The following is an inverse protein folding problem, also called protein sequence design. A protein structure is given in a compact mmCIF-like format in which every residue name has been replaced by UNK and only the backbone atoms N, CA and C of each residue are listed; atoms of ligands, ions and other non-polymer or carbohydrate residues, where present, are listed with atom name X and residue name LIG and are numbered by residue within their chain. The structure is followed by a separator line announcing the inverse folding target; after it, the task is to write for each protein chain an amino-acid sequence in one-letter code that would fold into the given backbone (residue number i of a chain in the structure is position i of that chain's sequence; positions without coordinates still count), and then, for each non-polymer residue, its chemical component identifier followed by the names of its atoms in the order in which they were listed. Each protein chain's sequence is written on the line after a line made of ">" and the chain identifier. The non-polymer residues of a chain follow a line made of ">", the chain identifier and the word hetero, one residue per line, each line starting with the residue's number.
data_IF_836173250499
#
_entry.id   IF_836173250499
#
_cell.length_a   1.000
_cell.length_b   1.000
_cell.length_c   1.000
_cell.angle_alpha   90.00
_cell.angle_beta   90.00
_cell.angle_gamma   90.00
#
_symmetry.space_group_name_H-M   'P 1'
#
loop_
_entity.id
_entity.type
_entity.pdbx_description
1 polymer ?
#
# COMPACT_ATOMS: atom_id res chain seq x y z
N UNK A 1 47.62 15.25 -82.21
CA UNK A 1 46.87 14.24 -81.38
C UNK A 1 46.84 15.15 -79.98
N UNK A 2 45.63 15.09 -79.18
CA UNK A 2 45.14 15.57 -78.17
C UNK A 2 45.15 14.48 -76.82
N UNK A 3 45.25 14.61 -75.61
CA UNK A 3 44.97 13.34 -74.64
C UNK A 3 43.74 13.93 -74.32
N UNK A 4 43.13 12.69 -73.66
CA UNK A 4 41.93 12.64 -73.10
C UNK A 4 41.81 13.15 -71.56
N UNK A 5 41.06 14.22 -71.37
CA UNK A 5 40.71 14.64 -70.17
C UNK A 5 40.05 13.63 -69.38
N UNK A 6 40.62 12.99 -67.91
CA UNK A 6 39.80 12.42 -67.42
C UNK A 6 38.59 12.54 -66.18
N UNK A 7 37.85 12.59 -66.12
CA UNK A 7 36.48 13.04 -65.27
C UNK A 7 36.45 12.18 -64.20
N UNK A 8 36.79 12.91 -62.80
CA UNK A 8 36.98 12.69 -61.51
C UNK A 8 35.42 12.46 -61.22
N UNK A 9 34.59 11.71 -60.28
CA UNK A 9 33.22 11.41 -60.47
C UNK A 9 33.28 11.05 -58.92
N UNK A 10 33.12 12.16 -57.69
CA UNK A 10 32.74 12.49 -56.39
C UNK A 10 31.73 12.02 -55.92
N UNK A 11 31.85 10.81 -55.60
CA UNK A 11 30.27 10.23 -54.67
C UNK A 11 30.44 10.99 -53.73
N UNK A 12 29.03 11.94 -53.49
CA UNK A 12 28.98 11.96 -51.98
C UNK A 12 27.96 11.06 -51.73
N UNK A 13 28.93 10.54 -50.42
CA UNK A 13 28.02 9.16 -49.15
C UNK A 13 27.21 10.49 -48.62
N UNK A 14 26.30 10.67 -48.60
CA UNK A 14 24.80 11.29 -47.47
C UNK A 14 25.17 9.92 -46.62
N UNK A 15 26.11 10.36 -45.30
CA UNK A 15 25.53 9.31 -43.88
C UNK A 15 24.56 9.78 -43.26
N UNK A 16 23.21 8.70 -43.21
CA UNK A 16 22.23 8.43 -42.99
C UNK A 16 22.36 8.54 -41.17
N UNK A 17 22.12 9.63 -40.27
CA UNK A 17 22.30 9.65 -39.07
C UNK A 17 21.27 9.13 -38.40
N UNK A 18 21.41 7.50 -37.71
CA UNK A 18 19.96 7.26 -36.90
C UNK A 18 18.98 8.20 -36.13
N UNK A 19 17.92 8.42 -36.42
CA UNK A 19 17.30 9.33 -35.61
C UNK A 19 17.19 8.56 -33.64
N UNK A 20 17.09 9.33 -33.34
CA UNK A 20 16.90 9.02 -31.73
C UNK A 20 15.58 8.51 -31.21
N UNK A 21 15.41 6.82 -31.15
CA UNK A 21 13.96 7.05 -30.89
C UNK A 21 13.81 7.03 -29.55
N UNK A 22 12.61 7.59 -29.35
CA UNK A 22 11.89 8.03 -27.76
C UNK A 22 12.16 6.95 -27.25
N UNK A 23 12.67 6.92 -26.12
CA UNK A 23 12.56 6.27 -24.77
C UNK A 23 11.01 6.00 -24.33
N UNK A 24 10.60 5.23 -25.11
CA UNK A 24 9.24 5.12 -24.54
C UNK A 24 8.44 5.15 -23.40
N UNK A 25 8.03 5.79 -22.27
CA UNK A 25 7.52 5.84 -21.26
C UNK A 25 7.26 4.65 -20.86
N UNK A 26 7.51 3.48 -20.18
CA UNK A 26 6.58 2.22 -20.59
C UNK A 26 5.72 2.71 -19.13
N UNK A 27 4.20 2.69 -20.25
CA UNK A 27 3.16 3.33 -19.42
C UNK A 27 2.74 1.93 -18.52
N UNK A 28 2.54 1.99 -17.08
CA UNK A 28 2.13 0.53 -16.46
C UNK A 28 1.16 0.24 -16.84
N UNK A 29 0.48 -0.75 -17.36
CA UNK A 29 -0.67 -1.06 -17.81
C UNK A 29 -1.57 -0.72 -16.38
N UNK A 30 -2.49 -0.14 -16.60
CA UNK A 30 -3.68 -0.22 -14.61
C UNK A 30 -3.98 -1.46 -14.78
N UNK A 31 -4.02 -2.22 -13.75
CA UNK A 31 -4.25 -3.57 -13.24
C UNK A 31 -5.50 -3.52 -14.17
N UNK A 32 -5.67 -4.79 -13.90
CA UNK A 32 -6.97 -5.17 -15.17
C UNK A 32 -8.25 -4.93 -14.27
N UNK A 33 -9.08 -4.23 -14.68
CA UNK A 33 -10.07 -3.87 -14.13
C UNK A 33 -11.10 -4.33 -13.21
N UNK A 34 -11.05 -5.02 -12.25
CA UNK A 34 -12.41 -5.77 -11.69
C UNK A 34 -11.40 -7.08 -10.81
N UNK A 35 -10.53 -7.40 -11.01
CA UNK A 35 -9.45 -8.24 -9.80
C UNK A 35 -10.46 -8.62 -8.69
N UNK A 36 -10.84 -7.59 -7.94
CA UNK A 36 -10.90 -7.43 -6.61
C UNK A 36 -12.41 -7.33 -6.92
N UNK A 37 -13.40 -6.90 -8.09
CA UNK A 37 -14.91 -6.52 -8.01
C UNK A 37 -15.85 -7.34 -7.09
N UNK A 38 -15.40 -8.39 -6.68
CA UNK A 38 -16.57 -9.78 -6.59
C UNK A 38 -16.26 -9.52 -5.01
N UNK A 39 -14.67 -9.06 -4.50
CA UNK A 39 -14.97 -8.99 -2.83
C UNK A 39 -14.92 -7.85 -2.35
N UNK A 40 -15.33 -6.58 -3.34
CA UNK A 40 -15.40 -5.57 -2.94
C UNK A 40 -17.20 -5.36 -2.71
N UNK A 41 -18.00 -5.77 -3.76
CA UNK A 41 -19.14 -6.35 -4.30
C UNK A 41 -20.13 -6.72 -2.77
N UNK A 42 -19.11 -7.73 -2.28
CA UNK A 42 -19.53 -8.52 -1.23
C UNK A 42 -19.45 -7.67 0.17
N UNK A 43 -18.45 -6.80 0.28
CA UNK A 43 -18.92 -5.70 1.71
C UNK A 43 -20.07 -4.99 1.37
N UNK A 44 -20.31 -4.72 0.15
CA UNK A 44 -21.13 -3.48 -0.06
C UNK A 44 -22.94 -4.41 0.14
N UNK A 45 -22.50 -5.56 -0.04
CA UNK A 45 -23.82 -6.64 0.02
C UNK A 45 -24.39 -6.92 1.65
N UNK A 46 -23.32 -6.87 2.10
CA UNK A 46 -23.41 -6.97 3.68
C UNK A 46 -23.37 -5.61 4.25
N UNK A 47 -22.54 -4.68 3.82
CA UNK A 47 -23.65 -3.09 4.34
C UNK A 47 -24.61 -3.17 3.92
N UNK A 48 -25.65 -3.39 3.23
CA UNK A 48 -26.94 -3.16 3.22
C UNK A 48 -27.83 -4.21 4.20
N UNK A 49 -26.84 -5.11 4.70
CA UNK A 49 -27.58 -5.79 5.34
C UNK A 49 -27.84 -5.33 6.75
N UNK A 50 -26.13 -4.83 7.13
CA UNK A 50 -25.80 -4.06 8.29
C UNK A 50 -24.75 -3.57 8.23
N UNK A 51 -25.55 -2.36 8.36
CA UNK A 51 -24.87 -1.06 8.40
C UNK A 51 -23.94 -0.74 8.76
N UNK A 52 -22.66 -0.81 8.71
CA UNK A 52 -21.64 0.25 9.78
C UNK A 52 -21.36 1.32 9.82
N UNK A 53 -20.74 1.15 11.43
CA UNK A 53 -21.27 2.45 12.28
C UNK A 53 -20.52 3.38 11.52
N UNK A 54 -21.23 4.71 11.33
CA UNK A 54 -20.66 6.18 11.15
C UNK A 54 -19.26 6.42 12.40
N UNK A 55 -18.23 6.79 11.73
CA UNK A 55 -17.04 7.60 12.91
C UNK A 55 -16.14 6.48 12.98
N UNK A 56 -16.55 5.33 12.86
CA UNK A 56 -15.63 3.47 13.47
C UNK A 56 -14.34 4.52 13.12
N UNK A 57 -13.39 3.72 13.22
CA UNK A 57 -12.15 3.31 12.91
C UNK A 57 -12.11 2.58 11.34
N UNK A 58 -11.65 2.91 10.20
CA UNK A 58 -11.50 2.14 9.07
C UNK A 58 -10.15 1.43 8.82
N UNK A 59 -10.10 0.01 9.04
CA UNK A 59 -8.90 -0.62 8.18
C UNK A 59 -8.96 -1.46 6.81
N UNK A 60 -8.05 -0.76 6.30
CA UNK A 60 -7.98 -0.88 4.33
C UNK A 60 -7.01 -1.29 4.06
N UNK A 61 -6.81 -2.44 3.03
CA UNK A 61 -5.52 -2.79 3.02
C UNK A 61 -5.17 -4.19 2.19
N UNK A 62 -4.76 -5.13 2.94
CA UNK A 62 -4.26 -6.31 1.80
C UNK A 62 -4.55 -8.01 3.32
N UNK A 63 -3.77 -8.37 2.48
CA UNK A 63 -4.20 -9.72 3.82
C UNK A 63 -3.71 -9.87 4.83
N UNK A 64 -3.22 -8.84 5.32
CA UNK A 64 -2.90 -8.73 7.22
C UNK A 64 -3.84 -7.81 7.88
N UNK A 65 -4.66 -7.30 7.17
CA UNK A 65 -6.00 -7.06 7.49
C UNK A 65 -6.99 -7.61 7.45
N UNK A 66 -7.15 -8.46 6.29
CA UNK A 66 -8.01 -9.36 5.80
C UNK A 66 -8.12 -10.60 6.87
N UNK A 67 -6.86 -11.02 7.14
CA UNK A 67 -6.78 -12.19 7.99
C UNK A 67 -6.66 -11.85 9.44
N UNK A 68 -6.78 -11.03 9.63
CA UNK A 68 -6.59 -10.31 11.65
C UNK A 68 -7.94 -11.12 12.47
N UNK A 69 -8.26 -12.38 12.54
CA UNK A 69 -9.44 -12.90 12.80
C UNK A 69 -9.49 -12.85 14.41
N UNK A 70 -8.38 -12.22 15.33
CA UNK A 70 -8.77 -11.89 16.69
C UNK A 70 -8.36 -10.65 16.84
N UNK A 71 -9.19 -9.93 15.96
CA UNK A 71 -9.29 -8.26 15.46
C UNK A 71 -10.01 -7.47 17.01
N UNK A 72 -11.23 -8.37 16.77
CA UNK A 72 -12.06 -7.89 18.47
C UNK A 72 -11.71 -8.29 19.86
N UNK A 73 -10.70 -9.30 19.72
CA UNK A 73 -10.41 -9.46 20.89
C UNK A 73 -8.72 -8.53 21.32
N UNK A 74 -8.15 -8.80 20.22
CA UNK A 74 -6.73 -7.67 20.09
C UNK A 74 -7.11 -6.51 20.54
N UNK A 75 -7.85 -5.93 19.81
CA UNK A 75 -8.57 -4.42 20.14
C UNK A 75 -10.21 -4.37 20.68
N UNK A 76 -10.30 -4.69 22.29
CA UNK A 76 -11.25 -4.50 22.70
C UNK A 76 -11.78 -2.73 22.96
N UNK A 77 -12.86 -2.92 22.42
CA UNK A 77 -13.52 -1.41 22.69
C UNK A 77 -13.81 -0.30 21.99
N UNK A 78 -12.83 -0.76 20.70
CA UNK A 78 -12.63 0.18 19.45
C UNK A 78 -13.84 -0.73 18.73
N UNK A 79 -14.66 0.42 18.04
CA UNK A 79 -15.50 0.56 17.05
C UNK A 79 -14.48 0.34 15.45
N UNK A 80 -14.67 -0.71 14.67
CA UNK A 80 -13.52 -1.03 14.12
C UNK A 80 -14.49 -1.52 12.66
N UNK A 81 -14.27 -1.07 11.50
CA UNK A 81 -14.52 -1.37 9.78
C UNK A 81 -13.76 -2.34 9.47
N UNK A 82 -13.17 -3.01 9.18
CA UNK A 82 -12.65 -3.73 8.48
C UNK A 82 -12.73 -4.51 6.75
N UNK A 83 -11.78 -3.22 6.04
CA UNK A 83 -11.76 -3.90 4.59
C UNK A 83 -10.44 -4.52 3.56
N UNK A 84 -10.17 -5.12 4.77
CA UNK A 84 -8.65 -5.63 4.02
C UNK A 84 -9.74 -6.72 3.00
N UNK A 85 -8.40 -6.98 2.16
CA UNK A 85 -8.56 -7.88 0.72
C UNK A 85 -7.47 -8.51 0.63
N UNK A 86 -7.44 -9.67 0.53
CA UNK A 86 -6.10 -10.75 0.41
C UNK A 86 -5.36 -10.47 -1.15
N UNK A 87 -3.86 -10.13 -0.83
CA UNK A 87 -3.41 -9.91 -2.31
C UNK A 87 -3.78 -8.40 -3.00
N UNK A 88 -4.25 -7.32 -1.83
CA UNK A 88 -4.55 -5.88 -2.07
C UNK A 88 -3.39 -5.32 -2.34
N UNK A 89 -2.90 -4.78 -3.04
CA UNK A 89 -2.00 -3.80 -3.68
C UNK A 89 -2.09 -2.28 -3.23
N UNK A 90 -1.64 -1.33 -2.96
CA UNK A 90 -1.62 0.11 -2.96
C UNK A 90 -2.59 0.79 -3.89
N UNK A 91 -2.29 0.10 -5.59
CA UNK A 91 -2.87 1.03 -6.46
C UNK A 91 -4.75 0.35 -6.48
N UNK A 92 -5.14 -0.62 -5.82
CA UNK A 92 -6.26 -1.26 -5.76
C UNK A 92 -6.46 -0.69 -4.75
N UNK A 93 -5.92 -0.39 -3.47
CA UNK A 93 -6.29 0.96 -2.09
C UNK A 93 -7.21 2.22 -3.09
N UNK A 94 -6.22 2.48 -3.78
CA UNK A 94 -7.01 3.83 -4.27
C UNK A 94 -8.03 3.58 -5.41
N UNK A 95 -7.99 2.32 -6.23
CA UNK A 95 -9.08 2.28 -7.10
C UNK A 95 -10.42 2.06 -6.69
N UNK A 96 -10.50 1.40 -5.29
CA UNK A 96 -11.35 1.23 -4.26
C UNK A 96 -11.78 2.43 -3.45
N UNK A 97 -11.31 3.01 -3.56
CA UNK A 97 -11.16 3.98 -2.44
C UNK A 97 -12.67 4.85 -2.12
N UNK A 98 -13.69 5.27 -3.15
CA UNK A 98 -14.36 5.49 -3.16
C UNK A 98 -16.04 4.84 -2.66
N UNK A 99 -15.61 3.13 -2.72
CA UNK A 99 -16.47 2.15 -2.38
C UNK A 99 -15.73 1.67 -0.82
N UNK A 100 -14.91 1.26 -0.48
CA UNK A 100 -14.20 0.73 0.31
C UNK A 100 -13.90 1.62 1.68
N UNK A 101 -13.67 3.17 1.21
CA UNK A 101 -13.19 4.21 2.59
C UNK A 101 -14.55 5.37 2.73
N UNK A 102 -14.76 5.74 1.61
CA UNK A 102 -15.13 7.19 1.69
C UNK A 102 -17.16 6.59 1.88
N UNK A 103 -17.68 5.90 1.93
CA UNK A 103 -18.65 5.94 2.47
C UNK A 103 -18.93 5.71 3.90
N UNK A 104 -18.03 5.34 4.85
CA UNK A 104 -17.66 4.79 6.00
C UNK A 104 -17.52 6.32 6.79
N UNK A 105 -17.12 7.74 6.18
CA UNK A 105 -17.02 8.92 7.19
C UNK A 105 -16.61 8.60 8.51
N UNK A 106 -15.38 7.36 8.60
CA UNK A 106 -14.25 7.26 9.71
C UNK A 106 -13.63 8.12 10.07
N UNK A 107 -14.05 8.16 11.35
CA UNK A 107 -12.73 9.17 12.58
C UNK A 107 -11.67 9.04 12.66
N UNK A 108 -10.64 7.79 11.53
CA UNK A 108 -9.19 7.32 11.43
C UNK A 108 -9.45 6.31 10.63
N UNK A 109 -8.38 6.75 9.50
CA UNK A 109 -8.27 5.85 8.55
C UNK A 109 -7.06 5.16 8.74
N UNK A 110 -6.78 3.56 8.36
CA UNK A 110 -5.26 2.88 9.32
C UNK A 110 -5.59 2.37 7.73
N UNK A 111 -4.08 2.22 7.22
CA UNK A 111 -3.05 1.60 5.60
C UNK A 111 -2.48 0.52 6.23
N UNK A 112 -2.72 -0.34 5.31
CA UNK A 112 -1.36 -1.33 5.45
C UNK A 112 -1.71 -2.10 3.98
N UNK A 113 -0.81 -1.85 3.19
CA UNK A 113 -0.41 -1.99 1.63
C UNK A 113 0.72 -1.86 1.78
N UNK A 114 1.45 -2.26 -0.03
CA UNK A 114 2.36 -2.14 -0.60
C UNK A 114 3.46 -3.12 -0.30
N UNK A 115 3.41 -4.24 0.27
CA UNK A 115 3.88 -5.38 0.37
C UNK A 115 3.83 -6.48 -0.59
N UNK A 116 2.46 -6.49 -1.39
CA UNK A 116 2.05 -7.27 -2.40
C UNK A 116 2.73 -5.99 -3.89
N UNK A 117 2.30 -4.47 -3.58
CA UNK A 117 3.31 -4.37 -4.59
C UNK A 117 4.86 -4.54 -4.68
N UNK A 118 5.51 -4.51 -3.60
CA UNK A 118 7.09 -4.83 -3.56
C UNK A 118 7.08 -6.47 -4.27
N UNK A 119 6.36 -7.47 -3.67
CA UNK A 119 6.48 -8.87 -4.82
C UNK A 119 5.59 -9.03 -5.86
N UNK A 120 5.33 -7.92 -6.53
CA UNK A 120 4.82 -7.76 -8.36
C UNK A 120 6.44 -6.86 -9.37
N UNK A 121 6.97 -6.11 -8.15
CA UNK A 121 8.40 -5.56 -8.84
C UNK A 121 7.96 -4.25 -8.39
N UNK A 122 7.04 -3.30 -8.43
CA UNK A 122 7.06 -2.08 -8.00
C UNK A 122 7.72 -1.42 -7.19
N UNK A 123 8.39 -0.65 -7.42
CA UNK A 123 9.06 0.53 -6.86
C UNK A 123 9.00 1.38 -5.41
N UNK A 124 9.87 1.97 -4.54
CA UNK A 124 9.41 2.27 -3.29
C UNK A 124 8.76 3.66 -4.02
N UNK A 125 9.28 4.31 -5.14
CA UNK A 125 8.58 5.46 -5.69
C UNK A 125 7.07 5.42 -6.16
N UNK A 126 7.10 4.07 -6.73
CA UNK A 126 5.26 3.97 -7.19
C UNK A 126 4.78 3.73 -5.78
N UNK A 127 5.23 2.91 -4.87
CA UNK A 127 3.92 2.54 -4.09
C UNK A 127 3.83 4.12 -2.90
N UNK A 128 4.56 5.01 -3.02
CA UNK A 128 4.63 6.20 -2.60
C UNK A 128 3.83 7.14 -3.05
N UNK A 129 3.78 7.04 -4.67
CA UNK A 129 2.77 7.66 -5.19
C UNK A 129 1.70 7.40 -5.45
N UNK A 130 1.17 5.99 -5.59
CA UNK A 130 0.19 5.51 -4.79
C UNK A 130 -1.01 5.65 -3.65
N UNK A 131 0.11 6.05 -2.51
CA UNK A 131 -0.32 6.36 -1.48
C UNK A 131 -0.75 7.87 -1.48
N UNK A 132 0.22 8.70 -1.95
CA UNK A 132 -0.16 10.23 -2.21
C UNK A 132 -1.53 10.18 -3.06
N UNK A 133 -1.68 9.44 -4.08
CA UNK A 133 -2.92 9.06 -4.91
C UNK A 133 -3.80 8.93 -3.98
N UNK A 134 -3.96 7.90 -3.09
CA UNK A 134 -4.97 7.55 -1.97
C UNK A 134 -5.01 9.07 -1.31
N UNK A 135 -4.32 9.22 -0.95
CA UNK A 135 -4.46 10.44 0.18
C UNK A 135 -5.28 12.08 -0.04
N UNK A 136 -4.76 12.35 -1.37
CA UNK A 136 -5.23 13.39 -2.39
C UNK A 136 -6.77 12.80 -2.62
N UNK A 137 -7.10 11.85 -2.77
CA UNK A 137 -8.88 10.96 -3.41
C UNK A 137 -9.71 11.55 -1.62
N UNK A 138 -8.70 10.93 -0.79
CA UNK A 138 -9.72 11.17 0.74
C UNK A 138 -9.80 12.69 1.16
N UNK A 139 -8.79 13.53 0.46
CA UNK A 139 -8.65 14.94 0.95
C UNK A 139 -9.70 15.70 0.33
N UNK A 140 -10.47 15.00 -0.79
CA UNK A 140 -11.04 15.69 -1.69
C UNK A 140 -12.75 15.59 -0.80
N UNK A 141 -12.95 14.62 -0.22
CA UNK A 141 -14.24 14.70 0.54
C UNK A 141 -13.85 14.85 2.27
N UNK A 142 -13.10 14.09 2.68
CA UNK A 142 -12.83 14.43 4.35
C UNK A 142 -11.50 15.07 4.89
N UNK A 143 -11.49 16.52 4.54
CA UNK A 143 -10.00 17.54 4.08
C UNK A 143 -9.46 17.11 5.76
N UNK A 144 -10.33 16.83 7.05
CA UNK A 144 -9.68 17.16 8.22
C UNK A 144 -9.40 15.31 8.93
N UNK A 145 -9.80 14.00 8.18
CA UNK A 145 -9.79 12.95 8.43
C UNK A 145 -8.26 12.60 8.71
N UNK A 146 -7.60 12.16 10.34
CA UNK A 146 -6.64 11.32 9.95
C UNK A 146 -6.57 10.02 9.29
N UNK A 147 -5.17 10.05 8.68
CA UNK A 147 -5.06 8.81 7.96
C UNK A 147 -3.50 8.33 8.50
N UNK A 148 -3.57 7.08 9.15
CA UNK A 148 -2.37 6.33 9.57
C UNK A 148 -2.10 5.31 8.14
N UNK A 149 -0.70 5.30 8.12
CA UNK A 149 0.29 4.53 6.86
C UNK A 149 0.49 3.10 8.05
N UNK A 150 0.29 1.85 7.97
CA UNK A 150 1.25 1.00 9.19
C UNK A 150 1.94 0.38 7.76
N UNK A 151 3.09 0.07 8.50
CA UNK A 151 4.65 0.14 7.30
C UNK A 151 4.15 -1.50 7.09
N UNK A 152 5.08 -1.62 5.92
CA UNK A 152 5.04 -2.71 5.24
C UNK A 152 6.23 -3.76 6.29
N UNK A 153 5.94 -5.18 6.46
CA UNK A 153 6.09 -6.08 7.55
C UNK A 153 7.33 -6.58 6.91
N UNK A 154 8.60 -7.12 7.69
CA UNK A 154 9.67 -7.97 7.80
C UNK A 154 9.36 -9.49 7.61
N UNK A 155 8.23 -9.78 7.10
CA UNK A 155 8.05 -11.45 6.98
C UNK A 155 9.18 -12.22 6.59
N UNK A 156 9.57 -13.57 7.26
CA UNK A 156 10.44 -13.81 7.02
C UNK A 156 10.14 -14.50 5.53
N UNK A 157 9.23 -14.89 5.38
CA UNK A 157 9.17 -15.75 4.07
C UNK A 157 9.63 -14.15 2.69
N UNK A 158 9.86 -13.49 3.11
CA UNK A 158 10.07 -12.11 2.31
C UNK A 158 11.51 -11.15 2.39
N UNK A 159 12.05 -11.81 3.22
CA UNK A 159 13.20 -11.12 3.98
C UNK A 159 14.34 -11.09 2.75
N UNK A 160 14.23 -11.66 1.58
CA UNK A 160 15.17 -11.38 0.62
C UNK A 160 14.82 -9.87 -0.14
N UNK A 161 13.89 -9.02 0.01
CA UNK A 161 12.74 -8.31 -0.23
C UNK A 161 13.52 -6.83 0.78
N UNK A 162 13.54 -6.95 1.77
CA UNK A 162 14.27 -6.50 2.80
C UNK A 162 14.55 -5.06 2.42
N UNK A 163 15.75 -4.92 1.80
CA UNK A 163 15.74 -3.57 1.25
C UNK A 163 14.98 -2.76 0.65
N UNK A 164 13.92 -3.07 -0.35
CA UNK A 164 13.27 -2.24 -0.87
C UNK A 164 11.93 -1.71 -0.09
N UNK A 165 11.71 -3.01 1.02
CA UNK A 165 10.26 -2.56 1.63
C UNK A 165 10.72 -1.53 2.68
N UNK A 166 12.00 -1.93 3.11
CA UNK A 166 12.70 -0.35 4.46
C UNK A 166 12.76 0.75 3.00
N UNK A 167 13.44 0.25 1.77
CA UNK A 167 13.00 1.95 0.97
C UNK A 167 11.48 2.36 0.57
N UNK A 168 11.22 1.50 0.72
CA UNK A 168 9.28 1.82 0.97
C UNK A 168 8.90 2.47 2.09
N UNK A 169 9.06 2.25 3.20
CA UNK A 169 8.78 2.26 4.39
C UNK A 169 9.27 3.77 5.05
N UNK A 170 10.66 3.99 4.56
CA UNK A 170 11.53 5.71 4.41
C UNK A 170 10.48 6.49 3.46
N UNK A 171 10.14 5.98 2.43
CA UNK A 171 9.68 7.00 1.57
C UNK A 171 8.36 7.58 1.87
N UNK A 172 7.67 6.73 2.67
CA UNK A 172 6.55 6.61 3.22
C UNK A 172 6.41 7.65 4.40
N UNK A 173 7.17 7.24 5.38
CA UNK A 173 7.49 8.06 6.81
C UNK A 173 8.16 8.97 6.21
N UNK A 174 8.79 10.10 5.43
CA UNK A 174 9.23 10.67 5.06
C UNK A 174 7.81 11.76 4.50
N UNK A 175 7.06 11.00 3.29
CA UNK A 175 5.96 11.57 3.15
C UNK A 175 5.18 12.14 4.50
N UNK A 176 4.79 11.54 5.01
CA UNK A 176 3.67 11.66 6.61
C UNK A 176 4.21 12.46 7.22
N UNK A 177 5.85 12.35 7.32
CA UNK A 177 6.14 13.96 8.42
C UNK A 177 5.83 14.90 7.52
N UNK A 178 5.46 15.48 6.60
CA UNK A 178 4.87 17.05 5.81
C UNK A 178 3.48 17.14 6.05
N UNK A 179 2.81 16.06 6.57
CA UNK A 179 1.25 16.37 7.25
C UNK A 179 0.94 16.22 8.58
N UNK A 180 0.42 17.03 9.70
CA UNK A 180 0.29 16.58 11.11
C UNK A 180 -1.02 15.34 11.09
N UNK A 181 -1.92 15.35 9.98
CA UNK A 181 -2.90 14.91 10.23
C UNK A 181 -2.63 12.99 9.51
N UNK A 182 -1.39 12.95 9.10
CA UNK A 182 -1.02 12.22 8.79
C UNK A 182 -0.10 11.01 9.40
N UNK A 183 -0.27 9.34 10.21
CA UNK A 183 0.52 9.30 10.81
C UNK A 183 1.31 7.80 10.38
N UNK A 184 2.49 7.77 11.22
CA UNK A 184 2.99 6.12 10.45
C UNK A 184 3.36 4.81 11.67
N UNK A 185 2.66 4.40 10.98
CA UNK A 185 2.77 3.04 12.33
C UNK A 185 4.21 2.08 12.36
N UNK A 186 5.15 2.37 12.59
CA UNK A 186 6.17 1.81 12.31
C UNK A 186 6.08 0.11 12.99
N UNK A 187 6.17 -0.90 12.60
CA UNK A 187 5.86 -2.10 12.74
C UNK A 187 7.01 -3.16 12.71
N UNK A 188 8.01 -2.27 11.81
CA UNK A 188 9.19 -2.73 10.97
C UNK A 188 10.42 -3.04 12.17
N UNK A 189 10.40 -2.15 13.07
CA UNK A 189 11.30 -2.48 14.19
C UNK A 189 11.00 -3.32 15.27
N UNK A 190 9.84 -3.56 15.53
CA UNK A 190 9.19 -4.43 16.26
C UNK A 190 9.04 -5.66 16.06
N UNK A 191 9.28 -5.76 15.09
CA UNK A 191 9.00 -7.06 14.57
C UNK A 191 10.49 -8.10 13.70
N UNK A 192 11.37 -7.35 14.62
CA UNK A 192 12.82 -7.58 14.29
C UNK A 192 13.96 -8.36 15.62
N UNK A 193 14.30 -9.44 14.96
CA UNK A 193 14.99 -9.89 16.54
C UNK A 193 16.50 -9.08 17.11
N UNK A 194 17.07 -9.61 18.24
CA UNK A 194 18.39 -8.90 18.34
C UNK A 194 19.81 -8.89 17.31
N UNK A 195 19.49 -9.87 16.03
CA UNK A 195 20.06 -10.24 15.29
C UNK A 195 19.60 -9.17 13.70
N UNK A 196 19.10 -8.73 13.92
CA UNK A 196 18.18 -7.63 12.93
C UNK A 196 17.24 -8.51 12.00
N UNK A 197 17.51 -9.54 11.83
CA UNK A 197 16.66 -10.38 11.09
C UNK A 197 15.41 -10.36 11.55
N UNK A 198 13.75 -10.84 11.10
CA UNK A 198 12.92 -10.88 11.06
C UNK A 198 12.45 -11.90 12.62
N UNK A 199 12.21 -12.02 13.69
CA UNK A 199 11.43 -12.76 14.83
C UNK A 199 10.40 -13.83 13.85
N UNK A 200 10.84 -14.82 14.01
CA UNK A 200 9.80 -16.19 13.61
C UNK A 200 9.20 -16.49 13.61
N UNK A 201 9.19 -16.01 15.41
CA UNK A 201 7.76 -16.34 15.95
C UNK A 201 6.48 -15.60 16.38
N UNK A 202 6.66 -14.68 15.13
CA UNK A 202 5.39 -13.68 15.19
C UNK A 202 4.80 -13.82 13.92
N UNK A 203 4.88 -15.26 13.06
CA UNK A 203 4.38 -15.30 11.82
C UNK A 203 3.91 -17.17 11.57
N UNK A 204 2.64 -17.54 10.85
CA UNK A 204 2.67 -18.56 10.61
C UNK A 204 3.28 -19.06 9.93
N UNK A 205 3.27 -20.67 9.32
CA UNK A 205 3.93 -21.18 8.46
C UNK A 205 4.24 -20.61 7.35
N UNK A 206 3.57 -20.30 6.84
CA UNK A 206 3.65 -19.63 5.63
C UNK A 206 4.59 -18.37 5.46
N UNK A 207 5.07 -17.63 6.71
CA UNK A 207 6.18 -16.94 6.86
C UNK A 207 6.38 -15.63 6.49
N UNK A 208 4.65 -15.59 6.08
CA UNK A 208 3.90 -14.06 5.47
C UNK A 208 2.85 -13.42 6.63
N UNK A 209 2.24 -13.96 6.53
CA UNK A 209 1.20 -13.84 7.26
C UNK A 209 1.48 -13.93 9.37
N UNK A 210 1.28 -12.83 9.68
CA UNK A 210 1.09 -12.87 11.04
C UNK A 210 0.46 -13.93 12.01
N UNK A 211 0.78 -14.70 13.07
CA UNK A 211 0.02 -15.47 13.90
C UNK A 211 0.10 -14.70 15.07
N UNK A 212 -1.07 -14.82 16.00
CA UNK A 212 -1.94 -14.44 17.02
C UNK A 212 -0.51 -13.31 17.83
N UNK A 213 0.17 -13.84 18.19
CA UNK A 213 1.10 -12.91 18.86
C UNK A 213 1.99 -12.08 17.59
N UNK A 214 1.78 -12.45 16.39
CA UNK A 214 2.20 -10.90 15.44
C UNK A 214 1.07 -10.06 15.67
N UNK A 215 -0.40 -10.76 15.72
CA UNK A 215 -1.43 -9.75 15.47
C UNK A 215 -1.85 -8.81 17.52
N UNK A 216 -0.90 -9.55 18.08
CA UNK A 216 -1.02 -9.31 19.18
C UNK A 216 -0.14 -7.75 19.46
N UNK A 217 0.89 -7.84 18.97
CA UNK A 217 1.83 -7.56 19.16
C UNK A 217 1.63 -5.86 18.27
N UNK A 218 0.68 -6.11 17.18
CA UNK A 218 0.31 -5.53 16.09
C UNK A 218 -0.57 -4.57 16.45
N UNK A 219 -1.40 -5.19 17.03
CA UNK A 219 -1.94 -4.20 18.57
C UNK A 219 -1.50 -3.25 19.18
N UNK A 220 -0.93 -4.30 19.65
CA UNK A 220 0.03 -2.97 21.21
C UNK A 220 0.62 -1.76 20.49
N UNK A 221 1.44 -1.89 19.52
CA UNK A 221 1.81 -0.50 18.54
C UNK A 221 0.73 0.09 18.22
N UNK A 222 -0.29 -0.06 17.71
CA UNK A 222 -1.55 0.79 17.45
C UNK A 222 -2.18 1.34 18.16
N UNK A 223 -3.01 0.71 19.38
CA UNK A 223 -3.59 0.92 20.29
C UNK A 223 -3.13 2.81 20.98
N UNK A 224 -2.35 3.44 21.00
CA UNK A 224 -1.91 4.53 21.04
C UNK A 224 -2.27 5.59 20.00
N UNK A 225 -2.37 5.40 18.86
CA UNK A 225 -2.18 5.58 17.82
C UNK A 225 -4.11 5.93 17.72
N UNK A 226 -4.83 4.49 18.36
CA UNK A 226 -6.04 4.46 18.01
C UNK A 226 -7.12 5.90 18.57
N UNK A 227 -6.33 5.81 19.84
CA UNK A 227 -7.12 6.95 20.84
C UNK A 227 -7.68 6.40 21.47
N UNK A 228 -8.43 6.52 22.45
CA UNK A 228 -9.16 6.06 23.46
C UNK A 228 -10.38 5.24 23.03
N UNK A 229 -9.90 3.67 23.63
CA UNK A 229 -11.22 2.78 23.17
C UNK A 229 -12.99 3.87 23.29
N UNK A 230 -13.95 3.37 22.44
CA UNK A 230 -15.26 3.71 22.42
C UNK A 230 -15.92 3.95 23.89
N UNK A 231 -16.18 4.51 24.53
CA UNK A 231 -17.00 4.18 25.94
C UNK A 231 -18.55 3.75 25.47
N UNK A 232 -18.52 2.23 25.92
CA UNK A 232 -19.56 1.49 25.96
C UNK A 232 -20.52 2.24 26.71
N UNK A 233 -21.51 2.55 25.51
CA UNK A 233 -22.74 3.26 25.51
C UNK A 233 -23.67 1.63 26.44
N UNK A 234 -23.43 2.17 27.59
CA UNK A 234 -24.31 0.69 28.64
C UNK A 234 -25.72 0.40 28.38
N UNK A 235 -25.93 -0.35 27.97
CA UNK A 235 -27.73 -0.60 27.29
C UNK A 235 -28.35 -0.06 28.46
#
# INVERSE_FOLDING_TARGET
>A
MPRPRSAILIATAILMQPSPHPLGAQQSQPPAPNRFEKNVAAYEAADKTSAPPQGAILLVGDSQFYRWETLAEDLPGYTIVNRGIDSFTMTDVVHFADRLVLPYKPRLIVVHAGGNDVNTGRTAAQVLGDFQAFVRRVRETMPSVPIAFSSVTPGPGRWSQAAVRRETNGAIKNFVASDPRLIYIDLWKAMLGPDGGPREDLWLKDRIHPNDAGYELRAAIMRPILGSPDQRRTP
#
